data_IF_696064832006
#
_entry.id   IF_696064832006
#
_cell.length_a   1.000
_cell.length_b   1.000
_cell.length_c   1.000
_cell.angle_alpha   90.00
_cell.angle_beta   90.00
_cell.angle_gamma   90.00
#
_symmetry.space_group_name_H-M   'P 1'
#
loop_
_entity.id
_entity.type
_entity.pdbx_description
1 polymer ?
#
# COMPACT_ATOMS: atom_id res chain seq x y z
N UNK A 1 -46.54 27.33 -9.15
CA UNK A 1 -46.79 26.38 -8.23
C UNK A 1 -46.34 24.97 -8.14
N UNK A 2 -45.74 24.65 -9.42
CA UNK A 2 -44.88 23.52 -9.68
C UNK A 2 -43.87 22.82 -9.32
N UNK A 3 -42.88 24.39 -8.60
CA UNK A 3 -41.57 24.45 -8.10
C UNK A 3 -41.53 24.29 -6.55
N UNK A 4 -42.44 23.62 -5.89
CA UNK A 4 -42.51 23.37 -4.15
C UNK A 4 -42.23 21.38 -4.26
N UNK A 5 -43.13 20.82 -5.15
CA UNK A 5 -42.71 19.70 -5.17
C UNK A 5 -40.98 19.08 -5.90
N UNK A 6 -40.13 19.98 -6.66
CA UNK A 6 -39.10 19.47 -6.88
C UNK A 6 -38.34 19.69 -5.88
N UNK A 7 -37.96 20.36 -4.84
CA UNK A 7 -37.49 20.83 -3.84
C UNK A 7 -37.19 19.66 -2.93
N UNK A 8 -38.22 18.79 -2.54
CA UNK A 8 -37.99 17.61 -1.45
C UNK A 8 -37.32 16.43 -2.81
N UNK A 9 -37.42 16.19 -3.60
CA UNK A 9 -36.66 14.97 -4.44
C UNK A 9 -35.32 15.35 -4.33
N UNK A 10 -35.07 17.15 -4.76
CA UNK A 10 -33.06 16.71 -4.16
C UNK A 10 -32.66 16.57 -3.20
N UNK A 11 -33.28 16.87 -1.89
CA UNK A 11 -32.70 16.62 -0.96
C UNK A 11 -32.75 15.14 -0.98
N UNK A 12 -33.68 14.23 -0.83
CA UNK A 12 -33.42 13.14 -0.70
C UNK A 12 -32.31 12.59 -1.61
N UNK A 13 -32.36 12.64 -2.69
CA UNK A 13 -30.87 12.50 -3.42
C UNK A 13 -29.83 12.33 -2.69
N UNK A 14 -29.60 13.95 -2.49
CA UNK A 14 -28.11 14.05 -1.70
C UNK A 14 -27.89 13.42 -0.68
N UNK A 15 -28.90 13.38 0.15
CA UNK A 15 -29.24 12.28 1.24
C UNK A 15 -28.76 10.78 0.90
N UNK A 16 -29.10 10.16 -0.46
CA UNK A 16 -28.44 8.93 -0.58
C UNK A 16 -26.79 9.06 -0.82
N UNK A 17 -26.35 9.74 -1.82
CA UNK A 17 -24.92 10.10 -2.22
C UNK A 17 -24.32 10.10 -0.87
N UNK A 18 -24.44 10.52 0.18
CA UNK A 18 -23.89 10.64 1.46
C UNK A 18 -23.83 9.07 2.16
N UNK A 19 -24.89 8.36 1.70
CA UNK A 19 -25.01 7.33 2.65
C UNK A 19 -23.52 5.75 2.08
N UNK A 20 -23.61 6.23 0.56
CA UNK A 20 -22.78 4.71 0.00
C UNK A 20 -21.19 5.77 -0.23
N UNK A 21 -21.32 6.59 0.58
CA UNK A 21 -19.41 6.99 0.48
C UNK A 21 -18.69 6.75 1.06
N UNK A 22 -19.13 5.62 2.25
CA UNK A 22 -18.54 5.40 3.44
C UNK A 22 -18.06 3.88 3.96
N UNK A 23 -18.50 3.47 3.12
CA UNK A 23 -17.93 1.11 2.73
C UNK A 23 -16.90 0.86 2.98
N UNK A 24 -15.57 1.45 2.31
CA UNK A 24 -14.70 0.89 2.39
C UNK A 24 -13.38 1.88 2.56
N UNK A 25 -12.51 1.41 2.87
CA UNK A 25 -11.42 2.03 3.45
C UNK A 25 -9.65 1.47 2.87
N UNK A 26 -8.71 2.38 2.26
CA UNK A 26 -7.68 2.05 1.20
C UNK A 26 -6.68 2.27 2.11
N UNK A 27 -5.50 1.91 2.60
CA UNK A 27 -4.00 2.38 2.63
C UNK A 27 -3.36 1.76 1.63
N UNK A 28 -2.50 3.08 1.45
CA UNK A 28 -1.70 2.67 0.36
C UNK A 28 -1.87 1.47 -1.09
N UNK A 29 -0.84 1.60 -1.76
CA UNK A 29 -1.42 0.90 -3.22
C UNK A 29 -0.78 -1.16 -3.01
N UNK A 30 -1.95 -1.42 -3.38
CA UNK A 30 -1.74 -2.83 -3.38
C UNK A 30 -0.36 -3.66 -4.28
N UNK A 31 -0.19 -4.51 -3.96
CA UNK A 31 1.48 -4.77 -4.22
C UNK A 31 1.64 -6.37 -4.39
N UNK A 32 1.63 -7.36 -5.22
CA UNK A 32 2.01 -8.59 -5.05
C UNK A 32 3.20 -9.09 -4.54
N UNK A 33 2.70 -9.52 -3.24
CA UNK A 33 3.81 -9.74 -2.32
C UNK A 33 4.38 -11.29 -2.94
N UNK A 34 3.44 -12.19 -2.93
CA UNK A 34 3.81 -13.69 -3.37
C UNK A 34 4.57 -13.46 -4.64
N UNK A 35 4.49 -12.66 -5.77
CA UNK A 35 5.22 -12.81 -6.83
C UNK A 35 6.66 -12.35 -6.35
N UNK A 36 6.64 -11.33 -5.31
CA UNK A 36 8.77 -10.88 -5.12
C UNK A 36 8.88 -12.70 -4.29
N UNK A 37 7.85 -12.78 -3.64
CA UNK A 37 8.67 -13.59 -2.75
C UNK A 37 9.70 -14.81 -3.88
N UNK A 38 8.32 -15.16 -4.89
CA UNK A 38 8.63 -15.77 -5.85
C UNK A 38 10.18 -15.75 -6.63
N UNK A 39 10.39 -14.77 -6.97
CA UNK A 39 11.29 -14.02 -8.24
C UNK A 39 12.92 -13.45 -7.65
N UNK A 40 12.75 -12.82 -5.83
CA UNK A 40 13.72 -12.21 -5.53
C UNK A 40 14.67 -13.11 -5.46
N UNK A 41 15.87 -12.67 -5.89
CA UNK A 41 17.66 -13.59 -5.36
C UNK A 41 18.25 -12.66 -5.03
N UNK A 42 18.88 -12.70 -3.64
CA UNK A 42 19.89 -11.98 -2.61
C UNK A 42 21.24 -11.94 -3.09
N UNK A 43 21.21 -11.06 -3.41
CA UNK A 43 22.99 -10.30 -4.10
C UNK A 43 22.75 -10.02 -5.76
N UNK A 44 21.67 -10.53 -6.13
CA UNK A 44 21.38 -10.30 -7.73
C UNK A 44 20.11 -9.58 -8.09
N UNK A 45 19.01 -9.82 -7.48
CA UNK A 45 17.82 -9.02 -8.17
C UNK A 45 18.21 -7.39 -8.10
N UNK A 46 17.56 -6.54 -8.77
CA UNK A 46 18.03 -5.00 -8.54
C UNK A 46 16.94 -4.07 -8.17
N UNK A 47 17.32 -2.79 -8.68
CA UNK A 47 15.70 -2.12 -8.17
C UNK A 47 15.25 -2.21 -8.79
N UNK A 48 15.59 -1.76 -10.43
CA UNK A 48 14.89 -1.66 -11.59
C UNK A 48 13.69 -3.11 -12.15
N UNK A 49 14.36 -4.15 -10.93
CA UNK A 49 13.35 -5.22 -11.29
C UNK A 49 12.72 -5.33 -10.11
N UNK A 50 12.54 -4.83 -9.07
CA UNK A 50 11.65 -4.60 -7.89
C UNK A 50 10.65 -3.55 -8.26
N UNK A 51 10.67 -2.64 -8.40
CA UNK A 51 10.00 -1.56 -9.62
C UNK A 51 8.82 -2.10 -10.22
N UNK A 52 9.51 -3.04 -11.04
CA UNK A 52 9.21 -3.89 -12.28
C UNK A 52 7.72 -4.48 -11.72
N UNK A 53 8.26 -5.23 -10.52
CA UNK A 53 7.65 -6.10 -10.20
C UNK A 53 6.09 -5.31 -9.17
N UNK A 54 6.24 -4.58 -8.65
CA UNK A 54 5.95 -3.91 -7.63
C UNK A 54 5.83 -2.39 -7.35
N UNK A 55 5.71 -2.09 -8.76
CA UNK A 55 5.81 -0.82 -8.59
C UNK A 55 6.65 0.43 -7.28
N UNK A 56 6.72 1.91 -7.62
CA UNK A 56 7.03 2.35 -6.70
C UNK A 56 6.64 2.61 -5.13
N UNK A 57 8.10 2.11 -4.21
CA UNK A 57 7.63 2.56 -2.98
C UNK A 57 6.84 3.53 -2.50
N UNK A 58 6.27 3.11 -0.88
CA UNK A 58 5.47 3.90 -0.67
C UNK A 58 6.51 4.57 0.09
N UNK A 59 7.63 4.34 0.62
CA UNK A 59 8.87 5.51 1.56
C UNK A 59 10.10 4.50 1.03
N UNK A 60 11.13 5.88 0.61
CA UNK A 60 12.30 5.13 0.92
C UNK A 60 13.00 5.58 1.84
N UNK A 61 14.21 5.19 2.20
CA UNK A 61 14.85 5.38 3.37
C UNK A 61 16.44 4.90 3.41
N UNK A 62 17.48 4.80 4.91
CA UNK A 62 18.91 4.49 4.91
C UNK A 62 18.43 4.14 6.43
N UNK A 63 18.89 2.84 6.03
CA UNK A 63 19.00 1.59 7.39
C UNK A 63 20.92 1.85 7.59
N UNK A 64 20.69 1.56 8.79
CA UNK A 64 22.41 1.68 9.55
C UNK A 64 22.76 0.60 10.01
N UNK A 65 23.53 -0.25 9.64
CA UNK A 65 23.72 -1.27 10.49
C UNK A 65 24.60 -1.20 11.60
N UNK A 66 24.54 -2.04 12.78
CA UNK A 66 25.44 -2.10 14.14
C UNK A 66 27.05 -2.18 13.65
N UNK A 67 27.19 -2.59 12.58
CA UNK A 67 28.65 -2.27 11.51
C UNK A 67 29.14 -1.25 11.01
N UNK A 68 28.61 -0.31 11.39
CA UNK A 68 27.77 0.97 10.20
C UNK A 68 28.04 0.67 8.79
N UNK A 69 27.60 -0.15 8.08
CA UNK A 69 26.98 -0.66 6.93
C UNK A 69 25.85 -0.12 6.33
N UNK A 70 25.83 0.74 5.55
CA UNK A 70 24.91 1.73 5.08
C UNK A 70 23.57 1.07 4.07
N UNK A 71 22.55 0.20 4.02
CA UNK A 71 21.63 0.18 3.07
C UNK A 71 20.56 1.29 2.52
N UNK A 72 19.77 0.73 1.61
CA UNK A 72 18.87 1.59 1.33
C UNK A 72 17.57 0.81 1.17
N UNK A 73 16.52 1.63 2.44
CA UNK A 73 15.71 0.94 2.55
C UNK A 73 14.54 1.11 1.35
N UNK A 74 13.52 0.25 1.03
CA UNK A 74 12.71 0.57 0.87
C UNK A 74 11.07 -0.02 1.28
N UNK A 75 10.39 0.99 1.66
CA UNK A 75 8.75 0.13 2.24
C UNK A 75 7.96 0.17 1.47
N UNK A 76 7.25 -1.12 1.47
CA UNK A 76 5.87 -1.37 0.78
C UNK A 76 4.81 -1.02 1.63
N UNK A 77 3.61 -0.50 1.72
CA UNK A 77 2.69 -0.90 2.32
C UNK A 77 1.07 -1.01 1.71
N UNK A 78 0.35 -1.91 2.15
CA UNK A 78 -1.07 -1.98 1.47
C UNK A 78 -1.94 -2.33 3.13
N UNK A 79 -2.90 -1.92 2.97
CA UNK A 79 -3.97 -2.12 3.91
C UNK A 79 -5.79 -1.47 3.07
N UNK A 80 -6.64 -2.48 3.44
CA UNK A 80 -7.94 -2.28 3.04
C UNK A 80 -8.84 -2.73 4.45
N UNK A 81 -9.76 -2.26 4.12
CA UNK A 81 -10.83 -2.52 5.57
C UNK A 81 -12.21 -2.09 5.11
N UNK A 82 -13.28 -2.35 5.73
CA UNK A 82 -14.43 -1.69 5.65
C UNK A 82 -15.06 -1.42 6.86
N UNK A 83 -15.80 -0.14 7.16
CA UNK A 83 -16.47 0.90 7.78
C UNK A 83 -17.75 0.26 8.18
N UNK A 84 -18.14 0.14 9.37
CA UNK A 84 -17.60 0.84 10.59
C UNK A 84 -16.71 -0.32 11.26
N UNK A 85 -15.59 0.10 12.03
CA UNK A 85 -14.85 -0.33 12.89
C UNK A 85 -13.75 -1.60 12.48
N UNK A 86 -13.54 -1.63 11.23
CA UNK A 86 -12.47 -2.03 10.45
C UNK A 86 -12.09 -3.75 10.47
N UNK A 87 -13.13 -4.29 11.20
CA UNK A 87 -12.68 -5.69 11.39
C UNK A 87 -12.43 -6.60 10.76
N UNK A 88 -12.73 -6.66 9.10
CA UNK A 88 -11.68 -7.19 8.42
C UNK A 88 -10.42 -6.56 7.62
N UNK A 89 -10.01 -5.59 8.23
CA UNK A 89 -8.78 -4.96 8.26
C UNK A 89 -7.67 -5.96 8.06
N UNK A 90 -6.78 -5.90 6.69
CA UNK A 90 -5.54 -6.36 6.31
C UNK A 90 -4.61 -5.64 6.23
N UNK A 91 -3.25 -6.26 5.94
CA UNK A 91 -2.30 -5.17 6.20
C UNK A 91 -1.04 -5.85 5.87
N UNK A 92 -0.66 -5.74 4.68
CA UNK A 92 0.85 -5.92 4.11
C UNK A 92 1.98 -4.86 4.25
N UNK A 93 2.83 -5.41 4.74
CA UNK A 93 4.27 -5.05 4.76
C UNK A 93 5.51 -5.54 4.37
N UNK A 94 6.24 -4.65 3.70
CA UNK A 94 7.24 -5.18 2.89
C UNK A 94 8.37 -4.17 2.90
N UNK A 95 9.35 -4.35 3.41
CA UNK A 95 10.57 -3.71 3.59
C UNK A 95 12.13 -4.28 3.19
N UNK A 96 12.56 -3.94 1.99
CA UNK A 96 13.82 -4.56 1.37
C UNK A 96 14.83 -3.43 1.45
N UNK A 97 16.01 -4.17 1.81
CA UNK A 97 17.57 -3.32 1.75
C UNK A 97 17.63 -3.92 0.32
N UNK A 98 18.58 -2.42 -0.10
CA UNK A 98 19.94 -2.80 -1.24
C UNK A 98 20.77 -2.01 -0.50
N UNK A 99 22.12 -2.89 -1.42
CA UNK A 99 23.46 -2.69 -0.97
C UNK A 99 23.83 -1.25 -2.39
N UNK A 100 24.82 -0.95 -1.61
CA UNK A 100 25.49 0.04 -2.28
C UNK A 100 25.64 0.17 -4.06
N UNK A 101 25.68 -1.53 -4.57
CA UNK A 101 25.43 -1.43 -5.65
C UNK A 101 24.03 -2.00 -6.50
N UNK A 102 22.92 -1.42 -5.55
CA UNK A 102 21.65 -1.52 -5.92
C UNK A 102 20.92 -2.72 -6.34
N UNK A 103 21.50 -3.98 -5.61
CA UNK A 103 20.50 -5.22 -5.51
C UNK A 103 20.23 -5.46 -3.80
N UNK A 104 19.08 -6.28 -3.60
CA UNK A 104 18.61 -6.57 -2.98
C UNK A 104 19.48 -7.56 -1.81
N UNK A 105 19.64 -7.14 -0.58
CA UNK A 105 20.61 -7.93 0.47
C UNK A 105 19.82 -8.56 1.32
N UNK A 106 18.90 -8.01 1.55
CA UNK A 106 17.68 -8.28 2.55
C UNK A 106 16.21 -7.93 2.35
N UNK A 107 15.56 -8.91 2.86
CA UNK A 107 13.66 -8.34 2.84
C UNK A 107 13.05 -9.00 4.16
N UNK A 108 12.03 -8.11 4.67
CA UNK A 108 11.35 -8.43 5.71
C UNK A 108 9.84 -8.23 5.22
N UNK A 109 8.90 -9.20 5.79
CA UNK A 109 7.65 -8.99 5.73
C UNK A 109 7.23 -9.13 6.37
N UNK A 110 5.53 -8.43 6.66
CA UNK A 110 4.50 -8.90 7.48
C UNK A 110 3.38 -9.00 7.23
N UNK A 111 2.45 -9.95 6.92
CA UNK A 111 1.15 -10.08 6.71
C UNK A 111 0.36 -10.06 7.32
N UNK A 112 -1.13 -9.85 7.41
CA UNK A 112 -2.15 -10.44 8.33
C UNK A 112 -3.19 -10.77 7.84
#
# INVERSE_FOLDING_TARGET
MVVRHYSHIFWFAAFACVLSACASVQLGRDFDLQSFENRVQHGVTTRAQVIEWLGEPRSTGVAVEVDGRRYEEWTYLSGAGHLPGMKDARFKILQIKFDQQGVVRSYEFTKD
#
